data_IF_656086987456
#
_entry.id   IF_656086987456
#
_cell.length_a   1.000
_cell.length_b   1.000
_cell.length_c   1.000
_cell.angle_alpha   90.00
_cell.angle_beta   90.00
_cell.angle_gamma   90.00
#
_symmetry.space_group_name_H-M   'P 1'
#
loop_
_entity.id
_entity.type
_entity.pdbx_description
1 polymer ?
#
# COMPACT_ATOMS: atom_id res chain seq x y z
N UNK A 1 14.40 -9.23 13.77
CA UNK A 1 13.39 -8.11 13.41
C UNK A 1 14.34 -6.80 12.87
N UNK A 2 13.92 -6.21 11.59
CA UNK A 2 14.23 -4.98 11.04
C UNK A 2 14.83 -3.85 12.25
N UNK A 3 16.01 -3.23 12.48
CA UNK A 3 16.34 -2.13 13.32
C UNK A 3 15.89 -0.95 12.32
N UNK A 4 15.27 -0.33 12.38
CA UNK A 4 14.72 1.20 11.95
C UNK A 4 14.84 2.18 12.50
N UNK A 5 15.64 2.15 13.59
CA UNK A 5 16.27 3.00 13.95
C UNK A 5 17.10 4.44 13.10
N UNK A 6 17.53 3.83 12.23
CA UNK A 6 18.28 4.83 11.25
C UNK A 6 17.75 4.37 10.01
N UNK A 7 16.28 4.78 10.24
CA UNK A 7 15.55 4.60 8.54
C UNK A 7 15.27 6.05 8.66
N UNK A 8 15.47 6.66 7.47
CA UNK A 8 15.49 8.28 6.68
C UNK A 8 14.31 8.29 6.08
N UNK A 9 13.47 8.38 5.82
CA UNK A 9 12.52 8.97 5.17
C UNK A 9 12.58 9.45 3.95
N UNK A 10 13.50 10.58 3.81
CA UNK A 10 14.19 11.46 2.48
C UNK A 10 14.67 10.37 1.79
N UNK A 11 15.61 9.36 2.42
CA UNK A 11 16.41 8.54 2.10
C UNK A 11 15.92 7.49 0.98
N UNK A 12 14.35 6.81 1.56
CA UNK A 12 13.66 6.27 0.91
C UNK A 12 13.23 6.80 -0.07
N UNK A 13 12.53 8.16 0.02
CA UNK A 13 12.05 8.81 -1.49
C UNK A 13 13.09 9.47 -2.40
N UNK A 14 14.22 9.10 -1.85
CA UNK A 14 15.38 9.48 -2.76
C UNK A 14 15.59 8.35 -3.72
N UNK A 15 15.77 7.41 -3.22
CA UNK A 15 16.18 5.69 -3.63
C UNK A 15 15.49 5.43 -4.59
N UNK A 16 13.65 5.87 -4.40
CA UNK A 16 12.67 5.07 -5.12
C UNK A 16 11.55 5.87 -5.85
N UNK A 17 11.72 7.51 -5.37
CA UNK A 17 10.80 8.08 -5.58
C UNK A 17 11.19 9.32 -6.43
N UNK A 18 12.36 9.74 -6.56
CA UNK A 18 12.62 11.46 -6.72
C UNK A 18 13.14 11.24 -8.20
N UNK A 19 13.49 10.34 -9.04
CA UNK A 19 13.46 11.21 -10.51
C UNK A 19 12.37 10.32 -11.40
N UNK A 20 12.14 9.50 -11.54
CA UNK A 20 10.91 8.90 -12.45
C UNK A 20 10.32 7.68 -11.69
N UNK A 21 8.71 7.62 -12.06
CA UNK A 21 8.42 6.43 -11.84
C UNK A 21 8.75 5.05 -12.67
N UNK A 22 9.60 4.52 -11.60
CA UNK A 22 9.86 3.35 -12.20
C UNK A 22 9.21 2.18 -12.92
N UNK A 23 9.29 1.81 -13.92
CA UNK A 23 8.56 0.49 -14.66
C UNK A 23 7.43 -0.36 -13.68
N UNK A 24 7.82 -0.95 -12.40
CA UNK A 24 7.90 -1.80 -11.84
C UNK A 24 6.66 -1.01 -10.75
N UNK A 25 6.81 0.22 -10.24
CA UNK A 25 6.11 1.14 -9.75
C UNK A 25 4.60 1.54 -10.46
N UNK A 26 5.35 1.68 -12.06
CA UNK A 26 4.00 1.92 -12.83
C UNK A 26 2.75 1.01 -13.19
N UNK A 27 3.21 -0.45 -12.98
CA UNK A 27 2.88 -1.47 -12.82
C UNK A 27 1.92 -2.12 -11.55
N UNK A 28 2.79 -1.58 -10.94
CA UNK A 28 1.77 -1.75 -9.34
C UNK A 28 0.66 -0.45 -9.41
N UNK A 29 1.19 0.49 -9.87
CA UNK A 29 -0.22 1.40 -9.80
C UNK A 29 -1.58 1.15 -10.83
N UNK A 30 -0.96 1.16 -11.88
CA UNK A 30 -1.83 0.54 -12.64
C UNK A 30 -2.81 -0.97 -12.06
N UNK A 31 -2.19 -1.57 -11.71
CA UNK A 31 -2.93 -3.12 -10.96
C UNK A 31 -3.40 -2.55 -9.82
N UNK A 32 -3.13 -1.56 -9.39
CA UNK A 32 -3.81 -0.72 -8.33
C UNK A 32 -5.06 -0.44 -8.87
N UNK A 33 -5.30 0.44 -9.57
CA UNK A 33 -6.02 1.21 -10.60
C UNK A 33 -7.11 0.57 -10.95
N UNK A 34 -6.47 -0.76 -11.59
CA UNK A 34 -7.49 -1.87 -12.26
C UNK A 34 -8.33 -2.35 -10.82
N UNK A 35 -8.16 -2.76 -10.21
CA UNK A 35 -8.77 -3.37 -8.54
C UNK A 35 -9.61 -2.17 -8.36
N UNK A 36 -9.46 -0.87 -8.40
CA UNK A 36 -10.21 0.06 -7.69
C UNK A 36 -11.54 0.45 -8.42
N UNK A 37 -11.09 0.48 -9.93
CA UNK A 37 -12.44 0.85 -11.10
C UNK A 37 -13.35 -1.03 -10.93
N UNK A 38 -12.76 -1.51 -10.97
CA UNK A 38 -13.75 -2.72 -11.06
C UNK A 38 -14.46 -2.49 -10.20
N UNK A 39 -14.24 -1.89 -8.66
CA UNK A 39 -15.47 -1.80 -7.65
C UNK A 39 -16.88 -0.79 -8.07
N UNK A 40 -17.60 -1.11 -8.59
CA UNK A 40 -18.88 -0.68 -8.97
C UNK A 40 -19.31 0.36 -8.27
N UNK A 41 -18.75 1.14 -6.78
CA UNK A 41 -19.04 1.98 -6.28
C UNK A 41 -17.74 2.69 -5.16
N UNK A 42 -18.02 3.69 -5.06
CA UNK A 42 -16.53 4.10 -4.40
C UNK A 42 -16.28 3.45 -2.82
N UNK A 43 -15.46 3.08 -2.15
CA UNK A 43 -15.37 3.10 -0.75
C UNK A 43 -15.47 3.54 0.49
N UNK A 44 -16.11 3.42 1.06
CA UNK A 44 -16.90 4.57 2.22
C UNK A 44 -15.49 4.83 3.24
N UNK A 45 -14.35 4.23 3.35
CA UNK A 45 -13.00 3.80 4.21
C UNK A 45 -12.30 3.27 3.53
N UNK A 46 -11.27 3.74 3.10
CA UNK A 46 -9.97 3.28 2.93
C UNK A 46 -9.05 3.10 3.58
N UNK A 47 -8.18 2.62 4.10
CA UNK A 47 -6.86 2.77 5.02
C UNK A 47 -5.85 2.56 4.08
N UNK A 48 -4.90 3.45 3.90
CA UNK A 48 -3.16 2.54 3.37
C UNK A 48 -2.13 2.30 4.38
N UNK A 49 -1.92 0.87 4.79
CA UNK A 49 -1.36 0.37 5.52
C UNK A 49 0.20 0.78 5.66
N UNK A 50 0.82 0.93 6.92
CA UNK A 50 2.52 0.78 5.85
C UNK A 50 2.80 1.82 4.78
N UNK A 51 1.73 2.81 4.71
CA UNK A 51 2.26 4.34 3.74
C UNK A 51 3.24 4.93 3.39
N UNK A 52 4.65 4.22 4.31
CA UNK A 52 5.95 5.19 4.35
C UNK A 52 5.30 6.99 3.88
N UNK A 53 6.72 7.18 3.70
CA UNK A 53 6.68 8.89 3.24
C UNK A 53 6.25 8.91 1.84
N UNK A 54 4.98 7.85 1.36
CA UNK A 54 4.59 8.07 0.24
C UNK A 54 3.20 8.57 -0.24
N UNK A 55 2.91 8.75 -0.89
CA UNK A 55 1.33 9.72 -1.34
C UNK A 55 0.76 9.47 -2.77
N UNK A 56 1.64 8.32 -3.37
CA UNK A 56 0.88 8.05 -4.89
C UNK A 56 0.05 6.60 -4.70
N UNK A 57 -0.37 6.39 -3.90
CA UNK A 57 -1.20 5.34 -3.73
C UNK A 57 -2.46 5.86 -3.07
N UNK A 58 -2.29 6.42 -2.09
CA UNK A 58 -3.23 7.40 -1.78
C UNK A 58 -3.79 8.51 -2.97
N UNK A 59 -3.32 8.78 -3.95
CA UNK A 59 -3.59 9.58 -4.64
C UNK A 59 -4.27 8.88 -5.80
N UNK A 60 -3.81 7.50 -5.85
CA UNK A 60 -4.58 6.56 -6.91
C UNK A 60 -5.80 6.23 -6.51
N UNK A 61 -6.23 5.77 -4.61
CA UNK A 61 -7.31 5.72 -4.16
C UNK A 61 -8.77 6.86 -3.77
N UNK A 62 -7.72 8.29 -4.56
CA UNK A 62 -8.64 9.17 -3.79
C UNK A 62 -9.53 9.27 -4.85
N UNK A 63 -9.59 9.05 -6.27
CA UNK A 63 -11.35 8.83 -6.67
C UNK A 63 -12.03 8.13 -6.07
N UNK A 64 -11.82 6.81 -5.65
CA UNK A 64 -11.90 5.84 -5.38
C UNK A 64 -13.01 5.88 -4.22
N UNK A 65 -12.41 6.76 -3.12
CA UNK A 65 -12.60 6.07 -1.85
C UNK A 65 -13.74 7.72 -1.30
N UNK A 66 -14.65 8.21 -0.53
CA UNK A 66 -14.76 8.95 0.93
C UNK A 66 -13.92 9.55 1.20
N UNK A 67 -13.63 8.61 2.15
CA UNK A 67 -12.31 9.03 3.20
C UNK A 67 -11.14 7.57 2.96
N UNK A 68 -9.88 8.24 3.45
CA UNK A 68 -8.69 7.79 3.09
C UNK A 68 -7.79 7.84 4.58
N UNK A 69 -7.94 7.05 5.22
CA UNK A 69 -6.92 6.60 6.89
C UNK A 69 -5.46 6.58 6.08
N UNK A 70 -4.06 7.09 6.59
CA UNK A 70 -2.93 6.67 6.52
C UNK A 70 -2.09 6.02 7.45
N UNK A 71 -1.56 4.62 8.18
CA UNK A 71 -0.51 4.54 8.50
C UNK A 71 0.52 3.67 8.56
N UNK A 72 1.61 4.10 9.81
CA UNK A 72 3.02 3.55 9.35
C UNK A 72 2.95 3.45 10.74
N UNK A 73 4.37 2.69 11.00
CA UNK A 73 5.01 2.37 12.19
C UNK A 73 5.83 3.86 12.85
N UNK A 74 6.56 4.47 11.51
CA UNK A 74 7.25 5.48 12.22
C UNK A 74 6.93 6.63 12.12
N UNK A 75 6.72 7.68 12.97
CA UNK A 75 6.21 8.73 12.75
C UNK A 75 6.85 10.27 11.94
N UNK A 76 8.08 9.78 11.70
CA UNK A 76 8.84 10.29 10.82
C UNK A 76 7.90 9.96 9.13
N UNK A 77 7.42 9.19 8.82
CA UNK A 77 7.20 8.46 7.61
C UNK A 77 5.87 9.35 7.39
N UNK A 78 5.22 9.48 8.90
CA UNK A 78 3.72 10.17 8.45
C UNK A 78 4.05 11.56 8.91
N UNK A 79 4.85 11.83 9.08
CA UNK A 79 5.45 13.57 9.14
C UNK A 79 5.81 14.49 7.80
N UNK A 80 6.12 13.42 6.95
CA UNK A 80 5.95 13.82 5.12
C UNK A 80 5.20 13.88 4.63
N UNK A 81 4.14 12.90 5.16
CA UNK A 81 2.70 12.93 4.62
C UNK A 81 2.33 13.59 4.82
N UNK A 82 2.21 14.04 6.12
CA UNK A 82 1.30 15.34 6.41
C UNK A 82 2.06 16.75 6.04
N UNK A 83 3.41 16.94 5.37
CA UNK A 83 3.93 17.81 4.99
C UNK A 83 3.32 18.24 3.75
N UNK A 84 3.30 16.91 2.94
CA UNK A 84 2.64 17.47 1.72
C UNK A 84 1.05 17.52 1.78
N UNK A 85 0.31 16.67 2.58
CA UNK A 85 -1.36 17.02 2.93
C UNK A 85 -1.38 18.52 3.24
N UNK A 86 -0.95 19.20 4.09
CA UNK A 86 -0.70 20.77 4.38
C UNK A 86 0.12 21.79 3.07
N UNK A 87 0.46 21.15 2.16
CA UNK A 87 0.46 21.89 0.83
C UNK A 87 2.75 22.43 1.21
N UNK A 88 3.00 21.91 2.08
CA UNK A 88 4.02 22.55 2.57
C UNK A 88 5.18 22.42 1.03
N UNK A 89 5.96 23.75 1.23
CA UNK A 89 7.19 23.92 -0.11
C UNK A 89 8.01 22.81 0.31
N UNK A 90 8.66 22.53 1.41
CA UNK A 90 9.58 21.58 1.81
C UNK A 90 9.07 20.37 1.39
N UNK A 91 7.99 19.51 1.01
CA UNK A 91 7.54 18.30 0.99
C UNK A 91 7.26 17.85 -0.43
N UNK A 92 7.97 16.74 -0.34
CA UNK A 92 8.59 16.09 -1.90
C UNK A 92 7.35 16.17 -2.77
N UNK A 93 7.57 16.65 -3.60
CA UNK A 93 6.61 16.30 -5.16
C UNK A 93 6.09 15.31 -5.71
N UNK A 94 4.74 14.85 -6.07
CA UNK A 94 4.16 13.70 -6.29
C UNK A 94 3.51 13.72 -7.78
N UNK A 95 3.98 15.21 -8.16
CA UNK A 95 3.19 15.15 -9.42
C UNK A 95 3.70 14.43 -10.89
N UNK A 96 4.61 13.81 -10.58
CA UNK A 96 4.87 12.83 -11.68
C UNK A 96 4.32 11.47 -11.65
N UNK A 97 3.99 10.88 -10.79
CA UNK A 97 3.02 10.16 -10.00
C UNK A 97 1.45 10.25 -9.83
N UNK A 98 1.41 11.45 -9.90
CA UNK A 98 -0.17 11.56 -10.05
C UNK A 98 -0.86 11.70 -11.66
N UNK A 99 0.22 12.26 -12.69
CA UNK A 99 0.04 12.15 -13.82
C UNK A 99 0.38 10.72 -14.50
N UNK A 100 0.84 9.90 -13.79
CA UNK A 100 1.04 8.62 -14.18
C UNK A 100 -0.60 7.80 -13.68
N UNK A 101 -1.02 7.78 -12.62
CA UNK A 101 -2.13 8.13 -12.09
C UNK A 101 -3.36 8.26 -12.86
N UNK A 102 -3.54 9.57 -13.51
CA UNK A 102 -4.32 10.51 -14.00
C UNK A 102 -4.47 9.40 -15.88
N UNK A 103 -3.15 8.87 -16.20
CA UNK A 103 -3.11 8.39 -17.27
C UNK A 103 -3.54 6.94 -17.11
N UNK A 104 -3.50 6.04 -16.53
CA UNK A 104 -3.83 5.13 -16.15
C UNK A 104 -6.04 4.67 -15.80
N UNK A 105 -6.27 5.88 -15.71
CA UNK A 105 -7.39 6.49 -15.27
C UNK A 105 -8.11 6.96 -16.99
N UNK A 106 -7.62 7.19 -18.00
CA UNK A 106 -7.71 7.31 -19.09
C UNK A 106 -7.33 8.76 -19.68
N UNK A 107 -6.49 9.34 -18.88
CA UNK A 107 -6.52 11.48 -19.27
C UNK A 107 -4.87 10.75 -19.94
N UNK A 108 -4.77 10.82 -21.08
CA UNK A 108 -3.64 10.16 -21.90
C UNK A 108 -2.44 11.45 -21.72
N UNK A 109 -2.89 12.30 -21.62
CA UNK A 109 -1.96 13.71 -21.54
C UNK A 109 -2.40 14.62 -20.34
N UNK A 110 -2.00 13.87 -19.25
CA UNK A 110 -3.10 15.40 -18.06
C UNK A 110 -2.46 16.52 -17.65
N UNK A 111 -2.51 17.75 -18.05
CA UNK A 111 -2.13 18.88 -17.93
C UNK A 111 -2.02 19.18 -15.91
N UNK A 112 -1.60 20.68 -16.20
CA UNK A 112 -1.33 20.72 -14.67
C UNK A 112 -2.57 20.84 -13.82
N UNK A 113 -3.55 21.42 -14.40
CA UNK A 113 -4.85 22.09 -13.89
C UNK A 113 -5.44 20.40 -13.56
N UNK A 114 -5.27 19.22 -13.82
CA UNK A 114 -5.52 18.33 -13.92
C UNK A 114 -4.84 17.26 -12.78
N UNK A 115 -3.59 17.72 -12.64
CA UNK A 115 -3.23 17.46 -11.87
C UNK A 115 -3.10 18.35 -10.06
N UNK A 116 -3.22 19.67 -10.23
CA UNK A 116 -3.34 20.03 -9.07
C UNK A 116 -5.05 19.94 -8.59
N UNK A 117 -5.79 19.67 -9.20
CA UNK A 117 -7.40 18.88 -8.92
C UNK A 117 -7.39 17.91 -8.19
N UNK A 118 -6.41 16.43 -8.58
CA UNK A 118 -6.26 15.41 -8.16
C UNK A 118 -5.49 15.43 -6.85
N UNK A 119 -4.64 16.39 -6.57
CA UNK A 119 -3.55 16.62 -5.53
C UNK A 119 -4.52 17.06 -4.51
N UNK A 120 -5.31 18.20 -5.17
CA UNK A 120 -6.22 18.58 -3.96
C UNK A 120 -7.31 18.14 -3.21
N UNK A 121 -8.19 17.37 -4.59
CA UNK A 121 -9.26 15.90 -3.98
C UNK A 121 -8.03 15.04 -3.10
N UNK A 122 -7.27 14.32 -3.22
CA UNK A 122 -6.11 13.74 -2.35
C UNK A 122 -6.12 14.54 -0.70
N UNK A 123 -5.51 15.78 -0.58
CA UNK A 123 -6.00 16.45 1.21
C UNK A 123 -7.07 16.40 0.77
N UNK A 124 -8.29 16.68 0.14
CA UNK A 124 -9.69 16.40 0.81
C UNK A 124 -10.06 15.07 1.37
N UNK A 125 -9.63 14.03 0.90
CA UNK A 125 -9.95 12.94 1.19
C UNK A 125 -9.38 12.08 2.30
N UNK A 126 -7.67 12.39 2.43
CA UNK A 126 -7.04 11.62 3.37
C UNK A 126 -7.49 12.41 4.48
N UNK A 127 -7.94 11.88 6.12
CA UNK A 127 -8.54 12.52 7.08
C UNK A 127 -8.02 11.92 8.24
N UNK A 128 -6.87 11.12 8.30
CA UNK A 128 -6.74 9.98 9.35
C UNK A 128 -4.67 9.71 8.89
N UNK A 129 -4.13 10.14 9.78
CA UNK A 129 -2.52 9.91 9.72
C UNK A 129 -2.32 8.97 11.76
N UNK A 130 -1.96 7.62 11.26
CA UNK A 130 -1.91 6.78 12.70
C UNK A 130 -0.45 6.57 12.94
N UNK A 131 0.21 6.09 14.04
CA UNK A 131 1.20 5.30 14.42
C UNK A 131 0.71 4.00 14.55
N UNK A 132 1.18 3.12 14.03
CA UNK A 132 0.89 2.21 14.04
C UNK A 132 1.74 0.47 14.07
N UNK A 133 1.58 -0.62 14.82
CA UNK A 133 2.76 -1.50 14.49
C UNK A 133 1.63 -2.81 14.12
N UNK A 134 1.95 -3.49 13.36
CA UNK A 134 1.08 -4.12 12.43
C UNK A 134 1.55 -5.70 13.18
N UNK A 135 2.30 -6.10 13.82
CA UNK A 135 2.80 -7.16 14.66
C UNK A 135 1.64 -7.13 16.06
N UNK A 136 1.15 -6.18 16.34
CA UNK A 136 0.14 -5.76 17.14
C UNK A 136 -1.04 -6.66 16.81
N UNK A 137 -2.17 -7.21 17.40
CA UNK A 137 -3.49 -8.19 17.09
C UNK A 137 -4.69 -6.97 16.86
N UNK A 138 -4.26 -5.72 17.15
CA UNK A 138 -5.24 -4.93 16.98
C UNK A 138 -3.78 -3.39 16.42
N UNK A 139 -3.40 -3.83 15.44
CA UNK A 139 -2.42 -2.19 15.25
C UNK A 139 -3.37 -0.58 15.18
N UNK A 140 -4.32 -0.35 15.07
CA UNK A 140 -4.91 1.05 15.30
C UNK A 140 -6.02 0.67 16.72
N UNK A 141 -6.48 -0.06 17.07
CA UNK A 141 -7.00 -0.40 18.20
C UNK A 141 -8.40 -1.19 17.67
N UNK A 142 -8.92 -1.68 18.84
CA UNK A 142 -10.26 -2.42 18.54
C UNK A 142 -11.01 -1.39 18.11
N UNK A 143 -11.52 -0.77 18.01
CA UNK A 143 -12.54 0.36 17.27
C UNK A 143 -12.56 0.37 15.61
N UNK A 144 -11.27 -0.20 15.51
CA UNK A 144 -10.84 -0.42 13.60
C UNK A 144 -10.87 -1.81 13.52
N UNK A 145 -11.28 -2.58 14.12
CA UNK A 145 -11.71 -4.34 13.52
C UNK A 145 -12.66 -4.31 12.76
N UNK A 146 -12.76 -4.47 11.59
CA UNK A 146 -13.56 -4.75 10.55
C UNK A 146 -14.17 -3.25 10.16
N UNK A 147 -13.95 -2.45 10.62
CA UNK A 147 -14.11 -0.87 9.99
C UNK A 147 -13.92 -1.03 8.36
N UNK A 148 -12.78 -1.04 7.56
CA UNK A 148 -12.49 -0.50 6.46
C UNK A 148 -13.11 -1.49 5.55
N UNK A 149 -13.18 -0.96 4.39
CA UNK A 149 -14.20 -1.53 2.78
C UNK A 149 -12.96 -1.30 2.13
N UNK A 150 -12.37 -0.94 2.35
CA UNK A 150 -10.83 -1.09 1.20
C UNK A 150 -9.35 -0.94 2.38
N UNK A 151 -8.35 -1.70 2.46
CA UNK A 151 -6.94 -1.71 2.91
C UNK A 151 -5.97 -1.94 1.47
N UNK A 152 -5.27 -1.29 1.12
CA UNK A 152 -4.25 -1.32 0.81
C UNK A 152 -2.77 -1.00 1.63
N UNK A 153 -1.94 -1.87 1.33
CA UNK A 153 -0.81 -2.11 1.37
C UNK A 153 0.21 -2.29 0.85
N UNK A 154 1.44 -1.89 0.75
CA UNK A 154 2.71 -2.10 -0.14
C UNK A 154 4.43 -2.02 0.47
N UNK A 155 5.02 -3.09 0.20
CA UNK A 155 6.14 -3.33 0.64
C UNK A 155 6.42 -2.74 2.36
N UNK A 156 5.76 -2.92 2.82
CA UNK A 156 5.15 -2.74 4.15
C UNK A 156 5.59 -4.02 5.25
N UNK A 157 4.70 -4.89 4.97
CA UNK A 157 4.57 -5.82 6.16
C UNK A 157 5.46 -7.06 5.64
N UNK A 158 6.31 -7.04 4.21
CA UNK A 158 7.13 -8.64 4.21
C UNK A 158 8.11 -7.58 3.94
N UNK A 159 8.48 -6.13 4.83
CA UNK A 159 9.60 -5.90 4.91
C UNK A 159 10.08 -5.76 6.87
N UNK A 160 8.81 -6.50 7.60
CA UNK A 160 8.99 -6.64 8.82
C UNK A 160 10.54 -7.49 9.14
N UNK A 161 10.31 -8.21 9.03
CA UNK A 161 10.93 -9.70 8.92
C UNK A 161 11.07 -10.59 8.08
N UNK A 162 12.54 -11.21 8.37
CA UNK A 162 12.77 -12.05 6.99
C UNK A 162 12.09 -13.46 7.41
N UNK A 163 11.71 -13.81 9.06
CA UNK A 163 10.72 -14.56 9.33
C UNK A 163 9.14 -14.55 8.14
N UNK A 164 9.02 -15.65 7.80
CA UNK A 164 7.55 -15.81 7.17
C UNK A 164 6.48 -16.05 8.56
N UNK A 165 6.42 -16.52 9.17
CA UNK A 165 5.58 -16.02 10.58
C UNK A 165 5.38 -15.17 11.25
N UNK A 166 6.16 -14.00 10.95
CA UNK A 166 6.13 -13.13 11.75
C UNK A 166 4.88 -12.19 10.80
N UNK A 167 5.46 -12.20 9.22
CA UNK A 167 4.85 -11.82 8.04
C UNK A 167 3.27 -12.44 8.20
N UNK A 168 3.06 -13.65 7.85
CA UNK A 168 1.97 -14.43 8.30
C UNK A 168 0.80 -13.41 9.42
N UNK A 169 1.68 -13.63 10.65
CA UNK A 169 0.71 -12.74 11.64
C UNK A 169 0.38 -11.20 11.61
N UNK A 170 1.39 -10.45 10.65
CA UNK A 170 1.04 -9.07 10.32
C UNK A 170 -0.09 -9.39 9.37
N UNK A 171 -0.01 -10.09 8.33
CA UNK A 171 -1.16 -10.21 7.19
C UNK A 171 -2.51 -10.50 7.87
N UNK A 172 -2.83 -11.55 8.87
CA UNK A 172 -3.60 -11.16 9.81
C UNK A 172 -4.31 -10.22 10.28
N UNK A 173 -3.66 -9.68 10.90
CA UNK A 173 -3.89 -8.25 12.21
C UNK A 173 -3.93 -6.99 11.10
N UNK A 174 -3.27 -7.19 10.21
CA UNK A 174 -3.61 -5.88 9.18
C UNK A 174 -5.31 -6.40 8.35
N UNK A 175 -5.39 -7.78 7.74
CA UNK A 175 -6.61 -7.79 7.52
C UNK A 175 -7.69 -8.05 8.36
N UNK A 176 -7.68 -7.80 9.35
CA UNK A 176 -8.49 -7.75 10.89
C UNK A 176 -9.42 -6.92 10.71
N UNK A 177 -8.78 -5.63 10.30
CA UNK A 177 -9.04 -3.97 10.09
C UNK A 177 -10.62 -3.66 9.16
N UNK A 178 -9.79 -5.16 7.46
CA UNK A 178 -11.06 -5.08 6.73
C UNK A 178 -12.26 -5.54 7.51
N UNK A 179 -13.09 -4.53 6.76
CA UNK A 179 -14.79 -5.71 6.97
C UNK A 179 -15.09 -6.55 6.21
N UNK A 180 -16.24 -7.38 6.60
CA UNK A 180 -16.67 -8.66 5.35
C UNK A 180 -17.34 -8.23 3.71
N UNK A 181 -16.44 -8.49 3.21
CA UNK A 181 -16.80 -8.05 1.72
C UNK A 181 -16.12 -6.82 1.38
N UNK A 182 -15.14 -6.49 2.00
CA UNK A 182 -14.19 -5.48 1.92
C UNK A 182 -12.76 -5.84 0.80
N UNK A 183 -12.85 -4.98 0.27
CA UNK A 183 -11.33 -5.22 -0.59
C UNK A 183 -10.04 -5.16 0.05
N UNK A 184 -8.91 -6.02 -0.50
CA UNK A 184 -7.88 -5.82 0.12
C UNK A 184 -6.69 -5.96 -1.18
N UNK A 185 -5.59 -4.83 -1.19
CA UNK A 185 -4.82 -4.75 -2.44
C UNK A 185 -3.45 -4.79 -1.86
N UNK A 186 -2.61 -5.74 -2.00
CA UNK A 186 -1.46 -5.79 -1.57
C UNK A 186 -0.10 -5.91 -2.60
N UNK A 187 1.28 -5.01 -2.24
CA UNK A 187 1.89 -5.27 -3.21
C UNK A 187 2.94 -5.54 -2.23
N UNK A 188 4.16 -6.74 -2.31
CA UNK A 188 5.52 -7.54 -1.93
C UNK A 188 6.38 -7.70 -2.27
N UNK A 189 7.53 -7.75 -2.44
CA UNK A 189 8.78 -7.91 -2.88
C UNK A 189 8.79 -9.52 -2.55
N UNK A 190 8.72 -9.70 -4.43
CA UNK A 190 8.90 -11.29 -4.71
C UNK A 190 10.34 -11.53 -4.59
N UNK A 191 10.55 -13.01 -3.49
CA UNK A 191 11.39 -13.80 -3.48
C UNK A 191 12.48 -12.72 -2.54
N UNK A 192 12.03 -11.66 -2.12
CA UNK A 192 13.38 -10.77 -1.89
C UNK A 192 13.65 -11.21 -0.07
N UNK A 193 15.16 -11.88 0.07
CA UNK A 193 15.46 -12.07 1.33
C UNK A 193 16.08 -10.54 2.21
N UNK A 194 16.35 -9.45 1.53
CA UNK A 194 17.18 -8.41 1.84
C UNK A 194 17.04 -7.24 0.95
N UNK A 195 16.43 -6.35 1.29
CA UNK A 195 16.15 -5.00 0.14
C UNK A 195 17.57 -3.93 0.50
N UNK A 196 17.79 -3.14 -0.73
CA UNK A 196 18.52 -1.39 -0.26
C UNK A 196 17.74 -0.55 -0.33
N UNK A 197 17.98 0.62 0.78
CA UNK A 197 17.38 1.69 0.87
C UNK A 197 18.97 2.18 1.43
N UNK A 198 18.65 3.35 0.79
CA UNK A 198 20.27 4.19 1.10
C UNK A 198 21.46 3.42 0.53
N UNK A 199 22.03 3.57 2.01
CA UNK A 199 23.79 2.46 1.82
C UNK A 199 22.92 1.40 2.66
N UNK A 200 21.79 1.13 2.78
CA UNK A 200 21.19 -0.24 4.34
C UNK A 200 20.65 -1.32 3.32
N UNK A 201 20.76 -2.49 4.40
CA UNK A 201 20.17 -3.75 3.44
C UNK A 201 18.89 -3.85 5.03
N UNK A 202 17.81 -3.53 4.81
CA UNK A 202 16.57 -4.19 5.50
C UNK A 202 16.17 -5.71 5.10
N UNK A 203 15.34 -6.47 5.89
CA UNK A 203 15.05 -7.70 5.57
C UNK A 203 13.57 -7.86 4.50
N UNK A 204 13.61 -8.91 4.34
CA UNK A 204 12.29 -9.18 3.37
C UNK A 204 12.05 -10.74 3.76
N UNK A 205 10.44 -10.91 3.33
CA UNK A 205 9.99 -12.20 4.12
C UNK A 205 10.19 -13.19 3.14
N UNK A 206 11.14 -13.10 2.15
CA UNK A 206 10.88 -13.96 0.75
C UNK A 206 9.88 -14.83 0.06
N UNK A 207 9.15 -14.26 0.09
CA UNK A 207 7.57 -14.70 -0.25
C UNK A 207 7.37 -14.97 -1.64
N UNK A 208 6.73 -16.35 -2.08
CA UNK A 208 6.27 -16.68 -3.01
C UNK A 208 4.64 -16.44 -3.29
N UNK A 209 4.58 -16.41 -4.53
CA UNK A 209 2.96 -16.24 -5.03
C UNK A 209 1.94 -17.29 -4.30
N UNK A 210 2.23 -18.18 -4.07
CA UNK A 210 1.99 -19.46 -3.48
C UNK A 210 1.62 -18.81 -1.97
N UNK A 211 2.88 -18.23 -1.42
CA UNK A 211 2.36 -18.16 0.45
C UNK A 211 1.23 -16.63 0.23
N UNK A 212 1.47 -15.86 -0.48
CA UNK A 212 0.30 -14.93 -0.59
C UNK A 212 -1.31 -15.26 -1.11
N UNK A 213 -1.01 -16.33 -1.66
CA UNK A 213 -2.54 -16.98 -1.97
C UNK A 213 -3.00 -17.97 -0.97
N UNK A 214 -2.43 -18.41 -0.03
CA UNK A 214 -2.17 -19.17 1.03
C UNK A 214 -2.77 -18.19 2.31
N UNK A 215 -1.90 -17.44 2.24
CA UNK A 215 -2.57 -16.28 2.94
C UNK A 215 -3.70 -15.52 3.27
N UNK A 216 -3.83 -14.75 1.90
CA UNK A 216 -5.35 -14.65 1.65
C UNK A 216 -6.60 -15.32 1.92
N UNK A 217 -6.24 -16.77 1.65
CA UNK A 217 -7.12 -17.55 1.84
C UNK A 217 -7.38 -17.98 3.62
N UNK A 218 -5.98 -18.16 4.32
CA UNK A 218 -5.96 -18.31 5.75
C UNK A 218 -7.04 -17.08 6.76
N UNK A 219 -6.48 -16.29 5.49
CA UNK A 219 -7.36 -14.61 6.68
C UNK A 219 -8.62 -14.49 5.89
N UNK A 220 -9.48 -15.70 5.32
CA UNK A 220 -11.01 -15.53 4.99
C UNK A 220 -11.71 -14.59 3.81
N UNK A 221 -10.10 -14.59 2.80
CA UNK A 221 -10.72 -14.10 1.11
C UNK A 221 -11.56 -15.10 0.35
N UNK A 222 -12.77 -14.35 -0.28
CA UNK A 222 -13.25 -15.73 -1.26
C UNK A 222 -12.16 -16.11 -2.17
N UNK A 223 -11.82 -17.16 -2.68
CA UNK A 223 -10.99 -18.11 -3.26
C UNK A 223 -11.10 -17.53 -4.93
N UNK A 224 -12.57 -17.39 -5.15
CA UNK A 224 -12.46 -16.70 -7.02
C UNK A 224 -12.58 -15.57 -6.88
N UNK A 225 -12.17 -14.92 -5.78
CA UNK A 225 -11.50 -13.12 -5.94
C UNK A 225 -10.49 -12.69 -5.80
N UNK A 226 -9.57 -13.90 -5.47
CA UNK A 226 -8.13 -13.95 -5.09
C UNK A 226 -7.51 -13.27 -6.41
N UNK A 227 -7.22 -12.65 -7.28
CA UNK A 227 -5.95 -12.08 -8.04
C UNK A 227 -4.84 -12.03 -7.26
N UNK A 228 -3.65 -13.17 -7.84
CA UNK A 228 -2.36 -12.83 -7.17
C UNK A 228 -1.55 -13.12 -8.92
N UNK A 229 -0.87 -12.06 -9.03
CA UNK A 229 0.62 -12.23 -9.87
C UNK A 229 2.08 -11.57 -9.26
N UNK A 230 2.99 -11.94 -10.45
CA UNK A 230 4.20 -11.14 -10.09
C UNK A 230 4.60 -10.74 -11.27
N UNK A 231 5.17 -8.97 -10.58
CA UNK A 231 5.40 -8.52 -12.10
C UNK A 231 7.19 -8.39 -12.07
N UNK A 232 7.70 -8.94 -13.72
CA UNK A 232 8.84 -8.65 -13.29
C UNK A 232 9.88 -7.54 -13.71
N UNK A 233 10.90 -7.59 -12.87
CA UNK A 233 11.47 -6.32 -12.40
C UNK A 233 13.58 -6.61 -12.61
N UNK A 234 13.52 -6.16 -14.01
CA UNK A 234 14.66 -6.64 -14.54
C UNK A 234 15.62 -6.09 -14.23
N UNK A 235 15.54 -4.89 -14.00
CA UNK A 235 16.97 -4.16 -13.51
C UNK A 235 17.11 -4.44 -12.00
N UNK A 236 16.25 -5.03 -11.33
CA UNK A 236 16.42 -4.91 -9.35
C UNK A 236 17.10 -5.09 -9.04
N UNK A 237 17.75 -6.57 -9.58
CA UNK A 237 18.91 -7.29 -8.71
C UNK A 237 19.89 -6.36 -7.78
N UNK A 238 19.93 -5.00 -8.39
CA UNK A 238 20.70 -4.18 -7.35
C UNK A 238 20.09 -3.51 -5.93
N UNK A 239 19.48 -3.95 -5.92
CA UNK A 239 17.92 -3.43 -5.07
C UNK A 239 17.58 -5.14 -4.01
N UNK A 240 17.90 -5.89 -4.37
CA UNK A 240 17.88 -7.49 -3.97
C UNK A 240 16.45 -8.08 -4.17
N UNK A 241 15.92 -8.01 -5.07
CA UNK A 241 14.34 -8.24 -5.30
C UNK A 241 14.72 -8.46 -7.12
N UNK A 242 13.57 -9.39 -7.79
CA UNK A 242 13.71 -9.85 -9.08
C UNK A 242 12.26 -9.93 -9.33
N UNK A 243 10.81 -9.04 -8.94
CA UNK A 243 10.09 -8.88 -9.44
C UNK A 243 9.26 -8.36 -7.94
N UNK A 244 8.09 -8.49 -8.57
CA UNK A 244 6.94 -7.41 -7.12
C UNK A 244 5.73 -8.59 -7.43
N UNK A 245 5.28 -8.98 -5.91
CA UNK A 245 4.17 -10.03 -5.71
C UNK A 245 3.26 -8.70 -5.69
N UNK A 246 1.89 -8.71 -6.46
CA UNK A 246 0.77 -8.28 -6.63
C UNK A 246 -0.28 -8.69 -6.23
N UNK A 247 -1.38 -8.65 -5.13
CA UNK A 247 -2.75 -9.37 -5.29
C UNK A 247 -3.79 -8.94 -4.81
N UNK A 248 -4.73 -9.05 -4.71
CA UNK A 248 -6.47 -8.52 -4.67
C UNK A 248 -7.12 -9.40 -4.07
N UNK A 249 -8.02 -8.97 -3.25
CA UNK A 249 -9.00 -10.21 -3.18
C UNK A 249 -10.20 -9.30 -2.02
N UNK A 250 -11.42 -9.74 -2.15
CA UNK A 250 -12.46 -9.79 -0.95
C UNK A 250 -12.69 -10.01 -0.34
N UNK A 251 -12.73 -9.97 1.02
CA UNK A 251 -13.10 -10.72 2.33
C UNK A 251 -13.99 -11.31 2.33
N UNK A 252 -14.51 -12.72 2.47
CA UNK A 252 -15.97 -13.26 2.63
C UNK A 252 -17.03 -12.18 3.38
N UNK A 253 -18.04 -12.24 2.80
CA UNK A 253 -19.52 -11.66 3.48
C UNK A 253 -19.79 -12.45 5.26
N UNK A 254 -19.89 -11.45 6.34
CA UNK A 254 -20.67 -12.04 7.26
C UNK A 254 -21.84 -13.18 6.61
N UNK A 255 -21.32 -14.16 7.56
CA UNK A 255 -22.29 -15.46 7.59
C UNK A 255 -23.62 -14.38 7.85
N UNK A 256 -24.77 -14.89 6.99
CA UNK A 256 -26.35 -14.57 7.76
C UNK A 256 -26.44 -15.39 8.96
N UNK A 257 -26.47 -15.43 10.37
CA UNK A 257 -27.40 -15.79 11.20
C UNK A 257 -28.37 -16.34 10.82
N UNK A 258 -28.74 -17.60 10.42
CA UNK A 258 -29.88 -18.63 10.15
C UNK A 258 -30.33 -18.24 11.44
N UNK A 259 -31.43 -17.40 11.98
CA UNK A 259 -33.10 -17.65 12.97
C UNK A 259 -33.51 -18.52 12.64
#
# INVERSE_FOLDING_TARGET
MADYSEWKARDYFQTYYSEVVLPDEQAVLAYQIDVLRAARARFGRGLEYGCGPTMHRAIAASKYAFRIDMADWLADNLAEAREWLCADESAPEWKRFTRYVLACEGHSRPNNARVVQREAQTRKVVRGLYVSDARLRQPLGPTREGFYDLVITGFCIDAISSDRSVWRRCMRNVTSMLQPGGTFIIHALHQCKAYKCGDRMFPGSNLTIDDMRDAMLENGFTSSSIDAQVIPCRDNAMYGYSGILTASGRKAPARKKSH
#
